data_IF_666041697926
#
_entry.id   IF_666041697926
#
_cell.length_a   1.000
_cell.length_b   1.000
_cell.length_c   1.000
_cell.angle_alpha   90.00
_cell.angle_beta   90.00
_cell.angle_gamma   90.00
#
_symmetry.space_group_name_H-M   'P 1'
#
loop_
_entity.id
_entity.type
_entity.pdbx_description
1 polymer ?
#
# COMPACT_ATOMS: atom_id res chain seq x y z
N UNK A 1 -6.29 29.01 6.08
CA UNK A 1 -7.57 28.12 6.44
C UNK A 1 -8.48 28.76 5.34
N UNK A 2 -8.94 29.53 5.34
CA UNK A 2 -10.18 30.25 4.43
C UNK A 2 -10.54 30.44 3.08
N UNK A 3 -9.90 29.80 2.15
CA UNK A 3 -10.61 29.72 1.40
C UNK A 3 -10.95 28.25 0.15
N UNK A 4 -10.21 27.19 1.17
CA UNK A 4 -10.73 25.70 0.44
C UNK A 4 -12.43 25.55 1.55
N UNK A 5 -12.52 26.06 2.44
CA UNK A 5 -13.44 25.82 3.25
C UNK A 5 -14.91 26.92 2.83
N UNK A 6 -14.48 28.17 1.91
CA UNK A 6 -15.62 28.71 1.35
C UNK A 6 -15.75 28.92 0.21
N UNK A 7 -15.35 27.39 -0.53
CA UNK A 7 -15.46 27.04 -2.00
C UNK A 7 -16.72 26.04 -1.84
N UNK A 8 -17.93 26.34 -2.50
CA UNK A 8 -18.99 25.65 -2.86
C UNK A 8 -18.22 24.12 -3.26
N UNK A 9 -17.71 23.19 -2.73
CA UNK A 9 -17.50 22.06 -3.07
C UNK A 9 -18.58 20.99 -3.24
N UNK A 10 -19.21 20.72 -4.68
CA UNK A 10 -20.51 20.13 -4.61
C UNK A 10 -20.74 18.64 -4.20
N UNK A 11 -19.88 18.23 -4.66
CA UNK A 11 -19.20 16.55 -3.83
C UNK A 11 -18.53 16.56 -2.61
N UNK A 12 -18.41 17.67 -1.78
CA UNK A 12 -17.79 17.77 -0.34
C UNK A 12 -19.07 16.82 0.45
N UNK A 13 -18.19 15.30 0.50
CA UNK A 13 -19.00 14.48 1.47
C UNK A 13 -19.17 14.91 2.95
N UNK A 14 -20.35 14.96 3.15
CA UNK A 14 -20.60 15.29 5.10
C UNK A 14 -19.44 14.95 5.63
N UNK A 15 -19.02 15.52 6.64
CA UNK A 15 -17.76 15.01 7.88
C UNK A 15 -17.65 13.54 8.41
N UNK A 16 -17.59 13.03 7.47
CA UNK A 16 -17.42 11.24 7.95
C UNK A 16 -16.86 11.27 9.59
N UNK A 17 -17.96 10.29 10.32
CA UNK A 17 -17.82 10.38 11.61
C UNK A 17 -17.14 9.04 12.04
N UNK A 18 -16.27 8.81 12.75
CA UNK A 18 -16.18 7.87 13.13
C UNK A 18 -16.81 6.50 13.54
N UNK A 19 -17.94 6.76 14.07
CA UNK A 19 -18.81 5.84 14.53
C UNK A 19 -19.48 5.21 13.14
N UNK A 20 -19.67 6.24 11.73
CA UNK A 20 -19.90 6.20 10.65
C UNK A 20 -19.45 5.17 9.85
N UNK A 21 -18.19 5.22 9.98
CA UNK A 21 -17.01 4.69 9.05
C UNK A 21 -16.40 3.70 9.74
N UNK A 22 -16.92 3.05 10.84
CA UNK A 22 -16.79 2.13 11.44
C UNK A 22 -17.82 1.13 11.51
N UNK A 23 -19.15 1.98 11.53
CA UNK A 23 -20.35 0.82 10.63
C UNK A 23 -20.04 0.11 9.58
N UNK A 24 -19.47 1.59 8.48
CA UNK A 24 -19.88 0.66 7.12
C UNK A 24 -18.54 -0.25 6.92
N UNK A 25 -17.57 -0.66 7.79
CA UNK A 25 -16.51 -0.95 7.80
C UNK A 25 -16.94 -2.74 7.90
N UNK A 26 -17.43 -2.60 9.08
CA UNK A 26 -17.97 -3.80 9.33
C UNK A 26 -19.34 -4.38 9.33
N UNK A 27 -20.01 -3.86 8.14
CA UNK A 27 -21.22 -4.51 7.26
C UNK A 27 -20.52 -4.21 5.74
N UNK A 28 -18.91 -4.11 5.65
CA UNK A 28 -18.90 -4.69 4.13
C UNK A 28 -18.63 -3.34 3.30
N UNK A 29 -19.15 -2.50 3.50
CA UNK A 29 -19.42 -1.17 2.62
C UNK A 29 -18.51 -0.61 2.15
N UNK A 30 -17.15 -0.67 2.93
CA UNK A 30 -15.75 0.24 2.83
C UNK A 30 -15.01 -1.03 2.64
N UNK A 31 -13.72 -1.24 2.28
CA UNK A 31 -12.48 -2.04 2.28
C UNK A 31 -11.48 -1.79 3.05
N UNK A 32 -10.62 -2.86 3.52
CA UNK A 32 -9.60 -2.67 4.93
C UNK A 32 -8.78 -1.35 4.06
N UNK A 33 -8.30 -1.25 3.02
CA UNK A 33 -7.82 0.11 2.66
C UNK A 33 -8.19 1.08 3.11
N UNK A 34 -9.48 1.33 2.70
CA UNK A 34 -10.74 2.39 2.65
C UNK A 34 -10.83 2.94 4.12
N UNK A 35 -11.14 2.10 4.80
CA UNK A 35 -10.88 2.22 6.63
C UNK A 35 -9.77 2.44 7.27
N UNK A 36 -8.82 1.97 6.87
CA UNK A 36 -7.21 2.26 7.41
C UNK A 36 -6.84 3.59 6.83
N UNK A 37 -7.26 4.35 5.60
CA UNK A 37 -6.98 5.66 5.13
C UNK A 37 -8.24 6.55 5.94
N UNK A 38 -9.24 5.96 6.18
CA UNK A 38 -10.45 7.16 7.16
C UNK A 38 -9.84 7.44 8.79
N UNK A 39 -9.15 6.32 9.41
CA UNK A 39 -8.53 6.04 10.14
C UNK A 39 -7.46 7.11 10.60
N UNK A 40 -6.89 7.07 9.84
CA UNK A 40 -5.30 7.67 9.40
C UNK A 40 -5.84 8.92 9.62
N UNK A 41 -6.56 9.49 8.70
CA UNK A 41 -7.47 10.90 8.22
C UNK A 41 -7.81 11.45 9.26
N UNK A 42 -8.90 10.38 10.36
CA UNK A 42 -9.66 11.12 11.35
C UNK A 42 -8.43 10.80 13.09
N UNK A 43 -7.37 10.56 13.09
CA UNK A 43 -6.36 10.42 14.03
C UNK A 43 -5.14 11.28 13.73
N UNK A 44 -5.23 12.33 12.44
CA UNK A 44 -4.70 13.55 12.28
C UNK A 44 -3.91 13.52 11.29
N UNK A 45 -3.83 11.75 10.30
CA UNK A 45 -2.22 11.89 9.75
C UNK A 45 -2.69 12.62 8.11
N UNK A 46 -1.52 13.26 7.72
CA UNK A 46 -1.47 13.56 6.27
C UNK A 46 -0.16 13.24 5.74
N UNK A 47 -0.73 13.02 4.40
CA UNK A 47 0.28 13.27 3.44
C UNK A 47 1.37 14.64 2.90
N UNK A 48 0.83 15.86 4.18
CA UNK A 48 1.19 16.91 3.65
C UNK A 48 2.18 16.80 4.91
N UNK A 49 2.50 16.16 6.20
CA UNK A 49 3.76 16.35 7.37
C UNK A 49 3.86 14.74 6.90
N UNK A 50 5.38 14.84 6.96
CA UNK A 50 6.23 13.05 6.85
C UNK A 50 6.38 12.74 8.51
N UNK A 51 6.37 13.70 8.85
CA UNK A 51 5.94 13.21 10.74
C UNK A 51 4.99 12.58 11.29
N UNK A 52 3.74 12.65 10.78
CA UNK A 52 2.70 12.43 10.97
C UNK A 52 2.06 12.04 9.79
N UNK A 53 3.04 11.08 8.55
CA UNK A 53 2.67 10.45 7.56
C UNK A 53 1.18 9.47 7.88
N UNK A 54 0.66 8.69 6.68
CA UNK A 54 -0.41 7.71 6.85
C UNK A 54 0.42 6.54 7.18
N UNK A 55 -0.08 5.69 8.34
CA UNK A 55 0.10 4.08 8.64
C UNK A 55 -0.21 2.97 8.12
N UNK A 56 0.36 1.99 7.44
CA UNK A 56 -0.74 0.50 7.48
C UNK A 56 0.42 -0.64 7.78
N UNK A 57 -0.08 -1.33 8.10
CA UNK A 57 0.19 -2.62 8.93
C UNK A 57 1.30 -3.35 7.84
N UNK A 58 2.54 -3.65 7.89
CA UNK A 58 2.67 -5.47 7.30
C UNK A 58 1.79 -6.33 7.29
N UNK A 59 1.05 -6.60 6.15
CA UNK A 59 0.36 -8.01 5.97
C UNK A 59 1.10 -9.25 5.86
N UNK A 60 1.99 -9.92 4.87
CA UNK A 60 2.75 -10.84 4.82
C UNK A 60 3.93 -10.71 5.68
N UNK A 61 4.22 -11.95 5.70
CA UNK A 61 5.36 -12.38 6.52
C UNK A 61 5.91 -13.04 5.67
N UNK A 62 5.68 -14.01 4.25
CA UNK A 62 6.38 -14.64 3.61
C UNK A 62 6.78 -13.86 2.32
N UNK A 63 8.28 -13.45 2.22
CA UNK A 63 8.68 -12.63 1.20
C UNK A 63 9.68 -13.50 0.52
N UNK A 64 9.80 -14.81 0.48
CA UNK A 64 10.77 -15.93 0.11
C UNK A 64 10.30 -16.83 -0.89
N UNK A 65 9.08 -17.07 -0.45
CA UNK A 65 8.53 -18.55 -1.43
C UNK A 65 8.41 -17.83 -3.21
N UNK A 66 8.36 -18.97 -3.86
CA UNK A 66 8.10 -19.01 -5.31
C UNK A 66 6.81 -18.51 -5.65
N UNK A 67 5.77 -19.28 -4.93
CA UNK A 67 4.45 -18.78 -4.55
C UNK A 67 3.92 -18.37 -3.33
N UNK A 68 2.04 -18.21 -3.69
CA UNK A 68 1.85 -17.48 -2.65
C UNK A 68 0.34 -18.02 -2.71
N UNK A 69 0.20 -18.57 -1.31
CA UNK A 69 -1.41 -18.85 -1.08
C UNK A 69 -1.89 -18.20 -0.26
N UNK A 70 -2.71 -17.26 -0.63
CA UNK A 70 -3.51 -16.58 0.10
C UNK A 70 -4.45 -17.05 1.10
N UNK A 71 -4.83 -18.03 0.64
CA UNK A 71 -5.66 -18.80 1.90
C UNK A 71 -4.39 -19.45 3.31
N UNK A 72 -3.66 -19.80 3.01
CA UNK A 72 -2.94 -20.25 3.99
C UNK A 72 -2.52 -19.02 5.13
N UNK A 73 -3.26 -19.14 6.38
CA UNK A 73 -2.73 -18.27 7.32
C UNK A 73 -0.85 -18.04 7.88
N UNK A 74 -0.18 -18.89 7.32
CA UNK A 74 1.08 -19.00 7.99
C UNK A 74 1.85 -17.50 7.22
N UNK A 75 1.46 -17.17 6.14
CA UNK A 75 2.18 -16.19 5.28
C UNK A 75 1.51 -15.27 6.01
N UNK A 76 0.88 -14.65 6.70
CA UNK A 76 0.71 -13.59 7.08
C UNK A 76 1.06 -13.54 8.10
N UNK A 77 1.22 -11.99 8.53
CA UNK A 77 1.62 -11.38 10.14
C UNK A 77 0.47 -11.97 11.13
N UNK A 78 1.26 -11.83 12.26
CA UNK A 78 0.43 -11.98 13.49
C UNK A 78 -0.41 -10.54 13.65
N UNK A 79 -1.10 -10.15 13.56
CA UNK A 79 -2.03 -8.58 13.48
C UNK A 79 -2.48 -8.14 15.13
N UNK A 80 -2.52 -9.28 16.00
CA UNK A 80 -2.39 -9.00 17.39
C UNK A 80 -1.38 -8.07 18.41
N UNK A 81 -0.10 -8.37 17.43
CA UNK A 81 1.58 -7.84 17.96
C UNK A 81 1.93 -7.02 17.38
N UNK A 82 2.69 -6.17 17.90
CA UNK A 82 3.68 -4.69 17.50
C UNK A 82 4.75 -5.37 16.50
N UNK A 83 5.02 -4.96 15.03
CA UNK A 83 5.84 -5.03 14.10
C UNK A 83 7.04 -5.90 14.89
N UNK A 84 7.67 -5.05 15.94
CA UNK A 84 9.15 -5.80 16.52
C UNK A 84 8.91 -7.12 17.04
N UNK A 85 7.97 -7.70 17.51
CA UNK A 85 7.57 -8.81 18.21
C UNK A 85 6.75 -9.60 17.80
N UNK A 86 7.21 -9.79 15.98
CA UNK A 86 6.72 -11.41 15.43
C UNK A 86 7.18 -12.14 15.71
N UNK A 87 8.46 -12.33 16.08
CA UNK A 87 9.45 -13.08 16.41
C UNK A 87 9.67 -13.16 18.66
N UNK A 88 9.58 -14.26 18.73
CA UNK A 88 8.76 -14.22 20.12
C UNK A 88 10.34 -14.33 21.13
N UNK A 89 11.32 -14.60 20.18
CA UNK A 89 12.70 -14.84 21.02
C UNK A 89 13.12 -13.19 21.42
N UNK A 90 12.50 -12.14 20.62
CA UNK A 90 12.55 -10.65 20.88
C UNK A 90 11.43 -10.03 22.05
N UNK A 91 11.05 -10.54 22.32
CA UNK A 91 9.97 -10.08 22.74
C UNK A 91 10.03 -9.91 24.67
N UNK A 92 11.42 -10.64 25.40
CA UNK A 92 12.45 -10.30 26.18
C UNK A 92 12.84 -9.21 26.43
N UNK A 93 13.80 -8.92 24.68
CA UNK A 93 14.99 -7.50 24.93
C UNK A 93 13.80 -6.39 25.42
N UNK A 94 12.61 -6.32 24.88
CA UNK A 94 12.10 -5.07 24.83
C UNK A 94 10.88 -4.96 25.97
N UNK A 95 11.03 -5.99 26.71
CA UNK A 95 10.13 -6.14 28.05
C UNK A 95 11.44 -5.39 28.86
N UNK A 96 12.65 -5.90 28.87
CA UNK A 96 13.55 -5.81 29.34
C UNK A 96 14.00 -3.94 29.33
N UNK A 97 14.16 -3.56 28.47
CA UNK A 97 14.18 -2.24 27.93
C UNK A 97 12.98 -1.17 29.15
N UNK A 98 11.78 -1.65 29.02
CA UNK A 98 10.75 -1.05 29.37
C UNK A 98 11.23 -1.13 30.89
N UNK A 99 11.66 -2.46 31.67
CA UNK A 99 11.74 -2.50 33.10
C UNK A 99 13.02 -1.27 33.30
N UNK A 100 14.29 -1.42 32.33
CA UNK A 100 14.94 -0.79 32.65
C UNK A 100 15.19 0.86 32.51
N UNK A 101 14.32 1.30 31.75
CA UNK A 101 13.98 2.42 31.61
C UNK A 101 12.67 2.78 33.15
N UNK A 102 11.99 1.99 32.98
CA UNK A 102 10.85 2.24 34.38
C UNK A 102 11.88 2.56 35.25
N UNK A 103 12.92 1.66 35.93
CA UNK A 103 14.05 1.99 37.02
C UNK A 103 14.70 3.45 37.04
N UNK A 104 15.23 3.71 35.58
CA UNK A 104 16.03 4.69 35.52
C UNK A 104 15.36 6.25 35.65
N UNK A 105 13.83 5.73 35.48
CA UNK A 105 13.13 7.49 35.19
C UNK A 105 13.02 7.74 36.39
N UNK A 106 13.46 9.05 36.71
CA UNK A 106 13.01 9.89 38.44
C UNK A 106 11.76 10.87 38.22
N UNK A 107 11.59 11.01 36.48
CA UNK A 107 10.66 12.37 36.32
C UNK A 107 9.64 11.78 35.43
N UNK A 108 8.23 12.38 35.77
CA UNK A 108 7.46 11.61 35.13
C UNK A 108 7.15 11.68 33.71
N UNK A 109 8.18 12.51 33.07
CA UNK A 109 8.31 13.30 31.63
C UNK A 109 8.90 12.32 30.71
N UNK A 110 9.73 11.45 31.15
CA UNK A 110 10.68 10.02 30.29
C UNK A 110 9.91 8.87 30.51
N UNK A 111 8.85 8.80 30.87
CA UNK A 111 8.59 7.93 31.12
C UNK A 111 8.99 6.19 30.29
N UNK A 112 8.99 4.81 31.23
CA UNK A 112 9.24 4.06 30.30
C UNK A 112 8.44 3.55 28.79
N UNK A 113 9.52 2.70 28.21
CA UNK A 113 8.96 2.50 26.60
C UNK A 113 9.89 1.15 26.49
N UNK A 114 9.22 0.57 25.69
CA UNK A 114 9.72 -0.42 24.53
C UNK A 114 10.91 -0.40 23.45
N UNK A 115 10.15 1.07 23.25
CA UNK A 115 10.63 1.64 21.79
C UNK A 115 11.21 3.08 21.74
N UNK A 116 11.99 2.82 21.55
CA UNK A 116 12.78 4.63 21.48
C UNK A 116 13.03 5.20 20.45
N UNK A 117 11.82 4.80 19.41
CA UNK A 117 11.87 5.45 18.48
C UNK A 117 10.44 5.11 17.98
N UNK A 118 9.42 5.69 17.27
CA UNK A 118 8.02 5.36 16.21
C UNK A 118 8.87 4.64 15.26
N UNK A 119 7.57 4.12 14.91
CA UNK A 119 6.91 3.04 13.57
C UNK A 119 6.67 4.02 12.41
N UNK A 120 6.27 5.00 12.70
CA UNK A 120 5.99 5.87 11.43
C UNK A 120 6.72 7.47 11.85
N UNK A 121 7.87 7.55 11.01
CA UNK A 121 8.19 9.11 11.31
C UNK A 121 9.02 9.16 9.61
N UNK A 122 9.11 10.67 9.26
CA UNK A 122 9.77 11.24 8.26
C UNK A 122 10.96 10.34 7.30
N UNK A 123 11.78 9.95 8.67
CA UNK A 123 13.07 9.34 7.97
C UNK A 123 12.45 7.38 7.15
N UNK A 124 11.66 7.05 7.73
CA UNK A 124 10.71 6.27 7.58
C UNK A 124 10.16 5.83 5.50
N UNK A 125 9.44 7.21 5.66
CA UNK A 125 8.73 7.70 4.78
C UNK A 125 9.95 7.94 3.60
N UNK A 126 10.33 8.53 4.28
CA UNK A 126 11.54 9.32 3.03
C UNK A 126 12.85 7.98 2.64
N UNK A 127 12.80 7.02 3.27
CA UNK A 127 13.64 5.59 3.07
C UNK A 127 12.26 4.87 2.01
N UNK A 128 11.59 4.82 2.53
CA UNK A 128 10.47 3.88 1.34
C UNK A 128 10.50 4.68 0.04
N UNK A 129 10.10 6.04 -0.13
CA UNK A 129 10.20 6.92 -1.36
C UNK A 129 11.35 7.60 -1.95
N UNK A 130 12.44 7.45 -1.61
CA UNK A 130 13.84 7.42 -2.09
C UNK A 130 13.76 7.40 -3.13
N UNK A 131 13.19 6.80 -4.30
CA UNK A 131 13.07 6.77 -5.38
C UNK A 131 12.01 7.15 -6.57
N UNK A 132 11.09 8.36 -5.61
CA UNK A 132 9.99 8.92 -6.50
C UNK A 132 10.24 10.18 -6.33
N UNK A 133 10.27 11.23 -6.99
CA UNK A 133 10.52 12.91 -6.56
C UNK A 133 8.88 13.17 -6.66
N UNK A 134 9.31 14.28 -5.92
CA UNK A 134 9.68 15.22 -4.89
C UNK A 134 11.10 14.44 -3.46
N UNK A 135 9.82 13.22 -3.33
CA UNK A 135 10.56 12.65 -1.98
C UNK A 135 12.47 12.37 -1.67
N UNK A 136 12.45 12.00 -3.34
CA UNK A 136 14.20 12.31 -3.25
C UNK A 136 15.26 13.09 -3.17
N UNK A 137 14.60 14.47 -3.07
CA UNK A 137 15.13 15.72 -2.59
C UNK A 137 14.94 16.13 -1.69
N UNK A 138 13.85 15.18 -0.85
CA UNK A 138 14.02 15.63 0.47
C UNK A 138 14.23 14.61 1.44
N UNK A 139 14.48 13.74 0.95
CA UNK A 139 15.44 12.59 1.97
C UNK A 139 17.41 12.99 1.50
N UNK A 140 17.92 13.45 0.17
CA UNK A 140 18.80 14.47 0.22
C UNK A 140 19.14 15.59 1.02
N UNK A 141 18.30 16.42 1.29
CA UNK A 141 18.16 17.25 2.53
C UNK A 141 18.27 16.78 3.77
N UNK A 142 17.39 15.80 3.74
CA UNK A 142 17.10 14.75 5.33
C UNK A 142 18.47 14.16 5.96
N UNK A 143 19.19 14.29 4.78
CA UNK A 143 20.70 13.20 4.82
C UNK A 143 21.96 13.85 4.25
N UNK A 144 21.96 15.58 4.66
CA UNK A 144 23.19 16.58 4.48
C UNK A 144 23.47 16.36 3.04
N UNK A 145 22.75 16.34 2.07
CA UNK A 145 23.06 16.20 0.46
C UNK A 145 23.54 14.74 0.13
N UNK A 146 23.35 13.86 0.47
CA UNK A 146 23.55 12.61 0.22
C UNK A 146 22.88 11.82 0.32
N UNK A 147 23.09 10.71 -0.41
CA UNK A 147 22.13 9.44 0.26
C UNK A 147 22.83 8.74 0.78
N UNK A 148 22.16 7.84 1.37
CA UNK A 148 22.50 7.05 2.61
C UNK A 148 23.37 5.94 2.10
N UNK A 149 23.91 5.22 3.27
CA UNK A 149 24.59 4.06 2.86
C UNK A 149 24.06 2.82 2.15
N UNK A 150 24.38 2.26 0.96
CA UNK A 150 23.82 1.28 0.20
C UNK A 150 23.53 0.05 0.94
N UNK A 151 24.07 -0.46 2.02
CA UNK A 151 23.07 -1.62 3.13
C UNK A 151 22.21 -0.91 4.09
N UNK A 152 22.16 0.14 4.20
CA UNK A 152 20.72 1.08 4.90
C UNK A 152 19.45 1.31 3.84
N UNK A 153 20.21 1.35 2.34
CA UNK A 153 19.28 2.04 1.61
C UNK A 153 18.07 1.04 1.07
N UNK A 154 16.71 1.00 1.05
CA UNK A 154 16.09 0.56 1.11
C UNK A 154 16.03 -0.25 -0.42
N UNK A 155 16.18 -1.20 -0.28
CA UNK A 155 16.88 -2.52 -1.75
C UNK A 155 15.94 -4.27 -1.67
N UNK A 156 15.24 -4.10 -0.37
CA UNK A 156 14.75 -5.30 -0.30
C UNK A 156 13.24 -5.40 0.65
N UNK A 157 12.50 -6.31 -0.14
CA UNK A 157 11.24 -6.06 0.81
C UNK A 157 11.34 -7.33 1.87
N UNK A 158 12.36 -8.53 1.48
CA UNK A 158 12.55 -9.60 2.54
C UNK A 158 13.54 -9.09 3.56
N UNK A 159 14.36 -8.20 3.55
CA UNK A 159 15.43 -7.35 4.25
C UNK A 159 14.84 -6.43 4.96
N UNK A 160 13.77 -5.58 4.57
CA UNK A 160 13.21 -4.92 5.30
C UNK A 160 12.11 -5.28 6.83
N UNK A 161 11.52 -6.55 6.04
CA UNK A 161 10.53 -6.83 7.03
C UNK A 161 11.35 -8.04 7.90
N UNK A 162 12.62 -8.77 7.75
CA UNK A 162 13.48 -9.47 8.77
C UNK A 162 13.73 -8.20 9.01
N UNK A 163 14.38 -7.31 9.08
CA UNK A 163 14.79 -6.08 9.83
C UNK A 163 13.70 -5.44 10.86
N UNK A 164 12.47 -5.61 10.59
CA UNK A 164 11.80 -4.49 11.35
C UNK A 164 11.09 -5.70 12.55
N UNK A 165 10.80 -6.90 11.75
CA UNK A 165 10.34 -8.26 12.71
C UNK A 165 10.64 -9.15 13.82
N UNK A 166 12.16 -9.27 13.28
CA UNK A 166 13.09 -9.86 13.93
C UNK A 166 14.86 -9.49 14.36
N UNK A 167 15.37 -9.22 13.58
CA UNK A 167 17.01 -8.87 12.77
C UNK A 167 17.18 -7.61 13.31
N UNK A 168 16.87 -6.81 13.71
CA UNK A 168 16.87 -5.51 14.30
C UNK A 168 16.70 -5.67 15.71
N UNK A 169 16.87 -4.82 16.33
CA UNK A 169 16.64 -3.73 17.76
C UNK A 169 16.08 -2.68 17.72
N UNK A 170 16.22 -2.14 16.62
CA UNK A 170 16.27 -0.65 16.40
C UNK A 170 15.30 -0.27 15.28
N UNK A 171 14.92 -1.62 14.63
CA UNK A 171 14.10 -1.39 13.23
C UNK A 171 12.29 -1.15 13.82
N UNK A 172 11.71 -0.38 13.85
CA UNK A 172 10.15 -0.87 14.20
C UNK A 172 9.06 -0.47 13.38
N UNK A 173 10.11 -0.40 11.64
CA UNK A 173 8.55 0.28 10.50
C UNK A 173 7.41 -0.31 10.38
N UNK A 174 6.45 0.22 10.40
CA UNK A 174 5.49 0.33 9.85
C UNK A 174 5.36 0.33 7.96
N UNK A 175 4.66 -0.25 7.52
CA UNK A 175 4.10 0.19 6.13
C UNK A 175 3.58 1.96 6.01
N UNK A 176 4.07 2.52 4.66
CA UNK A 176 3.14 3.33 4.04
C UNK A 176 1.87 3.05 3.20
N UNK A 177 0.57 3.76 3.37
CA UNK A 177 -0.12 3.34 2.10
C UNK A 177 0.35 3.16 0.53
N UNK A 178 0.81 3.69 -0.06
CA UNK A 178 2.03 3.25 -0.96
C UNK A 178 2.08 1.70 -1.31
N UNK A 179 2.57 1.14 -0.50
CA UNK A 179 2.82 -0.34 -1.05
C UNK A 179 2.09 -1.19 -1.04
N UNK A 180 0.51 -0.67 -1.33
CA UNK A 180 -0.83 -1.54 -1.55
C UNK A 180 -1.40 -0.52 -3.13
N UNK A 181 -0.82 0.32 -3.50
CA UNK A 181 -1.67 0.92 -5.13
C UNK A 181 -0.12 1.64 -5.75
N UNK A 182 0.70 1.84 -5.22
CA UNK A 182 1.97 3.10 -5.85
C UNK A 182 3.08 1.68 -6.50
N UNK A 183 3.11 1.51 -7.79
CA UNK A 183 4.38 0.14 -7.69
C UNK A 183 5.79 1.05 -7.86
N UNK A 184 5.62 2.05 -8.40
CA UNK A 184 6.46 3.23 -8.65
C UNK A 184 7.84 3.13 -7.92
N UNK A 185 7.28 2.88 -6.27
CA UNK A 185 8.35 3.34 -5.19
C UNK A 185 9.14 1.83 -4.97
N UNK A 186 8.90 1.52 -5.99
CA UNK A 186 9.81 -0.02 -6.19
C UNK A 186 11.12 0.07 -7.30
N UNK A 187 10.89 1.07 -8.02
CA UNK A 187 11.56 1.39 -9.13
C UNK A 187 12.68 2.27 -9.37
N UNK A 188 13.85 2.54 -9.40
CA UNK A 188 14.57 3.33 -10.07
C UNK A 188 14.67 3.99 -11.38
N UNK A 189 13.50 4.28 -12.20
CA UNK A 189 13.20 4.63 -12.97
C UNK A 189 14.31 6.21 -13.49
N UNK A 190 14.83 6.98 -12.24
CA UNK A 190 15.55 8.01 -12.78
C UNK A 190 17.06 7.52 -12.95
N UNK A 191 17.27 6.48 -12.94
CA UNK A 191 18.78 6.06 -12.64
C UNK A 191 19.58 6.53 -11.53
N UNK A 192 18.95 6.81 -10.30
CA UNK A 192 19.86 7.53 -9.30
C UNK A 192 21.05 6.20 -8.80
N UNK A 193 21.76 6.90 -8.67
CA UNK A 193 23.12 6.44 -7.69
C UNK A 193 23.10 6.20 -6.33
N UNK A 194 22.42 4.93 -6.08
CA UNK A 194 22.67 4.61 -4.47
C UNK A 194 23.62 3.62 -4.36
N UNK A 195 24.82 3.41 -4.90
CA UNK A 195 26.02 2.95 -4.59
C UNK A 195 25.68 1.63 -4.56
N UNK A 196 26.86 0.63 -4.12
CA UNK A 196 27.54 -0.58 -4.09
C UNK A 196 27.68 -0.97 -2.91
N UNK A 197 26.51 -1.87 -2.27
CA UNK A 197 26.22 -2.80 -0.84
C UNK A 197 28.17 -3.54 -0.74
N UNK A 198 28.01 -3.81 0.86
CA UNK A 198 29.19 -4.54 1.18
C UNK A 198 29.08 -5.55 0.63
N UNK A 199 28.40 -6.46 0.17
CA UNK A 199 27.74 -8.00 -0.61
C UNK A 199 28.53 -7.92 -2.19
N UNK A 200 29.22 -6.59 -2.47
CA UNK A 200 29.27 -6.19 -4.34
C UNK A 200 27.73 -5.90 -4.69
N UNK A 201 26.45 -6.09 -4.13
CA UNK A 201 25.36 -6.33 -4.97
C UNK A 201 25.26 -4.47 -5.22
N UNK A 202 24.65 -3.65 -6.34
CA UNK A 202 24.48 -2.53 -6.60
C UNK A 202 22.96 -2.47 -6.36
N UNK A 203 22.64 -1.01 -5.59
CA UNK A 203 21.09 -0.96 -5.02
C UNK A 203 20.83 -0.27 -6.57
N UNK A 204 19.47 -0.66 -6.77
CA UNK A 204 19.06 -0.18 -8.12
C UNK A 204 17.43 -0.27 -7.60
N UNK A 205 16.98 -1.11 -8.73
CA UNK A 205 15.03 -1.75 -8.09
C UNK A 205 15.45 -1.90 -6.93
N UNK A 206 14.25 -2.50 -5.89
CA UNK A 206 14.12 -2.61 -5.17
C UNK A 206 14.21 -4.05 -5.25
N UNK A 207 14.48 -5.35 -4.75
CA UNK A 207 14.53 -6.71 -5.07
C UNK A 207 12.90 -6.97 -4.13
N UNK A 208 11.86 -7.74 -4.78
CA UNK A 208 11.12 -8.38 -4.54
C UNK A 208 10.64 -9.55 -4.37
N UNK A 209 9.88 -10.10 -3.80
CA UNK A 209 9.87 -11.40 -3.43
C UNK A 209 9.76 -12.61 -4.99
N UNK A 210 10.18 -13.89 -4.72
CA UNK A 210 10.12 -14.78 -6.24
C UNK A 210 8.77 -14.61 -6.29
N UNK A 211 7.51 -14.71 -5.31
CA UNK A 211 6.28 -15.38 -6.25
C UNK A 211 5.63 -13.83 -7.29
N UNK A 212 6.24 -12.95 -7.14
CA UNK A 212 6.09 -11.63 -7.96
C UNK A 212 6.83 -11.50 -9.16
N UNK A 213 7.76 -12.37 -9.65
CA UNK A 213 8.50 -12.41 -10.34
C UNK A 213 9.08 -11.26 -11.47
N UNK A 214 9.30 -10.63 -10.13
CA UNK A 214 10.51 -9.02 -10.33
C UNK A 214 9.19 -8.34 -11.08
N UNK A 215 8.19 -7.95 -11.06
CA UNK A 215 7.08 -7.31 -11.46
C UNK A 215 6.47 -6.61 -10.02
N UNK A 216 7.08 -5.29 -9.95
CA UNK A 216 6.55 -4.72 -9.12
C UNK A 216 4.73 -4.28 -9.25
N UNK A 217 4.11 -4.16 -10.07
CA UNK A 217 2.60 -3.97 -9.98
C UNK A 217 2.49 -5.13 -9.42
N UNK A 218 2.61 -7.12 -10.03
CA UNK A 218 2.13 -7.54 -9.40
C UNK A 218 2.16 -7.94 -8.10
N UNK A 219 3.67 -7.29 -7.60
CA UNK A 219 3.65 -7.24 -5.79
C UNK A 219 2.94 -6.41 -5.48
N UNK A 220 2.23 -5.11 -6.32
CA UNK A 220 1.51 -4.13 -5.35
C UNK A 220 0.23 -4.79 -5.44
N UNK A 221 -0.36 -5.62 -6.29
CA UNK A 221 -2.06 -5.79 -6.85
C UNK A 221 -2.14 -7.31 -5.69
N UNK A 222 -1.02 -8.35 -5.37
CA UNK A 222 -1.16 -9.28 -4.83
C UNK A 222 -0.79 -8.41 -3.02
N UNK A 223 -0.71 -7.95 -2.68
CA UNK A 223 -0.49 -7.35 -1.36
C UNK A 223 -1.15 -6.69 -0.55
N UNK A 224 -2.17 -5.71 -2.12
CA UNK A 224 -3.95 -5.45 -2.17
C UNK A 224 -4.39 -6.41 -1.89
N UNK A 225 -4.23 -7.46 -2.28
CA UNK A 225 -5.42 -8.58 -2.16
C UNK A 225 -5.34 -9.30 -0.89
N UNK A 226 -4.00 -9.14 -0.77
CA UNK A 226 -4.20 -9.89 0.89
C UNK A 226 -4.37 -9.31 1.27
N UNK A 227 -4.09 -7.74 2.28
CA UNK A 227 -4.47 -6.85 2.89
C UNK A 227 -6.47 -6.91 2.77
N UNK A 228 -6.81 -6.79 1.52
CA UNK A 228 -8.56 -7.12 1.51
C UNK A 228 -8.85 -9.14 1.66
N UNK A 229 -8.13 -9.73 2.19
CA UNK A 229 -8.05 -11.21 2.53
C UNK A 229 -9.00 -11.56 3.44
N UNK A 230 -10.27 -12.21 3.22
CA UNK A 230 -10.43 -12.70 4.85
C UNK A 230 -10.25 -13.08 6.08
N UNK A 231 -8.81 -13.57 6.11
CA UNK A 231 -7.79 -13.75 7.00
C UNK A 231 -8.03 -12.14 7.48
N UNK A 232 -7.27 -11.34 6.84
CA UNK A 232 -7.03 -10.03 7.51
C UNK A 232 -7.94 -9.29 7.69
N UNK A 233 -9.72 -9.23 7.26
CA UNK A 233 -10.30 -8.78 7.69
C UNK A 233 -11.18 -9.27 9.04
N UNK A 234 -11.20 -10.35 8.84
CA UNK A 234 -10.98 -10.96 10.74
C UNK A 234 -10.25 -10.50 11.33
N UNK A 235 -8.89 -10.15 11.35
CA UNK A 235 -7.51 -9.55 12.07
C UNK A 235 -7.44 -8.53 12.27
N UNK A 236 -7.71 -7.72 11.53
CA UNK A 236 -7.39 -6.15 11.37
C UNK A 236 -7.43 -5.47 12.56
N UNK A 237 -8.74 -6.06 13.22
CA UNK A 237 -9.01 -4.85 14.55
C UNK A 237 -8.04 -5.27 15.84
N UNK A 238 -7.59 -6.31 15.47
CA UNK A 238 -6.38 -6.20 16.67
C UNK A 238 -5.04 -5.09 16.45
N UNK A 239 -4.91 -4.67 15.24
CA UNK A 239 -3.69 -4.17 14.81
C UNK A 239 -4.29 -2.43 14.88
N UNK A 240 -5.92 -1.99 14.48
CA UNK A 240 -5.55 -1.17 15.18
C UNK A 240 -6.03 -0.99 16.52
N UNK A 241 -6.40 -1.68 17.32
CA UNK A 241 -6.36 -1.60 18.73
C UNK A 241 -4.90 -0.70 19.34
N UNK A 242 -3.71 -1.72 18.51
CA UNK A 242 -2.27 -1.30 18.74
C UNK A 242 -2.11 0.10 18.64
N UNK A 243 -2.59 0.62 17.53
CA UNK A 243 -2.17 2.06 16.55
C UNK A 243 -2.93 3.06 16.77
N UNK A 244 -4.36 2.65 16.52
CA UNK A 244 -5.49 3.88 17.21
C UNK A 244 -6.60 3.47 18.54
N UNK A 245 -6.10 2.54 18.77
CA UNK A 245 -7.07 2.24 20.13
C UNK A 245 -6.84 2.18 21.15
N UNK A 246 -7.14 0.80 22.16
CA UNK A 246 -7.04 0.96 23.60
C UNK A 246 -5.51 0.51 24.29
N UNK A 247 -4.93 -0.26 23.11
CA UNK A 247 -3.48 -0.76 23.61
C UNK A 247 -2.48 0.48 23.54
N UNK A 248 -2.93 1.61 22.55
CA UNK A 248 -2.08 2.69 22.24
C UNK A 248 -1.11 3.54 23.75
N UNK A 249 -1.82 3.20 24.67
CA UNK A 249 -1.48 3.90 26.00
C UNK A 249 -1.82 2.89 27.18
N UNK A 250 -1.42 2.94 28.61
CA UNK A 250 -2.05 2.75 29.50
C UNK A 250 -0.92 0.80 29.75
N UNK A 251 -2.34 0.64 30.98
CA UNK A 251 -1.70 -1.08 31.12
C UNK A 251 -1.86 -1.97 29.92
N UNK A 252 -2.99 -1.60 28.92
CA UNK A 252 -3.04 -2.27 27.51
C UNK A 252 -1.85 -2.45 26.82
N UNK A 253 -1.31 -1.37 26.71
CA UNK A 253 0.03 -1.01 25.60
C UNK A 253 1.30 -1.69 26.16
N UNK A 254 1.23 -1.92 27.80
CA UNK A 254 2.37 -2.66 28.51
C UNK A 254 2.12 -3.94 28.59
N UNK A 255 0.91 -4.78 28.30
CA UNK A 255 0.51 -6.21 28.54
C UNK A 255 0.97 -6.36 26.95
N UNK A 256 0.43 -5.67 25.93
CA UNK A 256 0.63 -5.90 24.61
C UNK A 256 1.89 -5.28 23.46
N UNK A 257 3.25 -5.18 24.84
CA UNK A 257 4.48 -4.54 24.14
C UNK A 257 4.30 -3.15 23.55
N UNK A 258 3.81 -2.38 23.33
CA UNK A 258 3.27 -1.38 22.56
C UNK A 258 3.46 -0.16 23.09
N UNK A 259 4.15 0.39 23.88
CA UNK A 259 5.16 1.56 24.39
C UNK A 259 5.94 2.09 24.19
N UNK A 260 5.73 3.34 23.26
CA UNK A 260 6.60 4.32 22.49
C UNK A 260 7.64 5.20 23.48
N UNK A 261 8.53 5.65 23.26
CA UNK A 261 9.27 6.90 23.93
C UNK A 261 8.52 7.85 24.26
N UNK A 262 7.95 8.64 25.26
CA UNK A 262 6.95 9.11 25.68
C UNK A 262 6.57 10.74 24.42
N UNK A 263 7.81 10.94 24.17
CA UNK A 263 8.19 12.26 23.30
C UNK A 263 6.85 11.83 21.69
N UNK A 264 6.98 10.77 21.47
CA UNK A 264 6.10 10.19 20.67
C UNK A 264 4.48 10.81 20.49
N UNK A 265 3.99 10.44 21.90
CA UNK A 265 2.63 10.95 21.90
C UNK A 265 1.44 12.00 21.78
N UNK A 266 0.70 12.03 21.48
CA UNK A 266 0.05 13.06 21.28
C UNK A 266 0.04 14.03 22.12
N UNK A 267 0.12 15.24 22.01
CA UNK A 267 0.36 15.89 23.51
C UNK A 267 1.56 16.25 24.11
N UNK A 268 2.24 15.60 24.13
CA UNK A 268 3.29 15.81 24.50
C UNK A 268 3.90 17.41 24.64
N UNK A 269 4.04 17.87 25.78
CA UNK A 269 4.51 19.39 26.11
C UNK A 269 6.04 19.74 25.71
N UNK A 270 5.99 20.36 24.62
CA UNK A 270 7.52 20.39 23.89
C UNK A 270 8.04 21.57 24.55
N UNK A 271 7.15 22.63 25.20
CA UNK A 271 7.49 23.95 25.55
C UNK A 271 7.94 23.82 27.04
N UNK A 272 7.29 22.95 28.11
CA UNK A 272 7.90 22.62 29.42
C UNK A 272 8.77 22.18 29.38
N UNK A 273 10.10 23.33 29.63
CA UNK A 273 11.49 23.29 30.24
C UNK A 273 12.07 24.96 30.76
N UNK A 274 12.83 24.97 30.74
CA UNK A 274 13.80 26.20 31.70
C UNK A 274 15.11 26.75 30.62
N UNK A 275 15.44 26.11 29.91
CA UNK A 275 16.54 26.01 28.65
C UNK A 275 16.04 25.84 27.14
N UNK A 276 16.54 26.69 26.32
CA UNK A 276 16.06 26.76 24.79
C UNK A 276 17.13 25.60 24.39
N UNK A 277 18.49 25.26 24.98
CA UNK A 277 18.48 24.45 24.05
C UNK A 277 18.00 22.93 24.33
N UNK A 278 17.88 22.63 25.49
CA UNK A 278 16.97 21.54 25.49
C UNK A 278 15.16 21.28 24.73
N UNK A 279 14.94 22.45 24.81
CA UNK A 279 13.96 22.56 24.11
C UNK A 279 13.97 22.51 21.84
N UNK A 280 15.08 23.02 22.01
CA UNK A 280 15.32 22.88 20.40
C UNK A 280 15.82 21.44 20.60
N UNK A 281 16.76 20.47 21.28
CA UNK A 281 16.69 19.42 21.59
C UNK A 281 15.69 18.50 21.34
N UNK A 282 14.20 18.46 22.57
CA UNK A 282 13.70 17.74 21.98
C UNK A 282 12.55 18.09 20.70
N UNK A 283 12.75 19.30 20.15
CA UNK A 283 12.03 19.54 18.63
C UNK A 283 12.49 19.02 17.69
N UNK A 284 13.93 18.80 17.78
CA UNK A 284 14.41 17.86 16.97
C UNK A 284 14.26 15.98 17.22
N UNK A 285 14.16 16.10 18.48
CA UNK A 285 13.99 14.52 18.51
C UNK A 285 12.67 14.52 18.31
N UNK A 286 11.64 15.08 17.99
CA UNK A 286 10.36 14.84 18.01
C UNK A 286 9.98 14.87 16.21
N UNK A 287 11.21 15.55 15.83
CA UNK A 287 11.04 15.65 13.77
C UNK A 287 11.72 14.79 13.57
N UNK A 288 12.35 13.42 14.54
CA UNK A 288 13.46 12.56 13.78
C UNK A 288 12.63 10.88 14.62
N UNK A 289 12.13 11.01 15.68
CA UNK A 289 11.30 9.85 16.37
C UNK A 289 9.82 9.17 15.76
N UNK A 290 9.19 10.37 15.09
CA UNK A 290 8.22 10.82 14.80
C UNK A 290 7.53 10.77 15.79
N UNK A 291 5.86 10.67 15.29
CA UNK A 291 4.71 10.92 16.52
C UNK A 291 3.53 10.24 16.15
N UNK A 292 2.88 9.34 17.24
CA UNK A 292 2.06 8.63 17.61
C UNK A 292 0.45 8.84 16.65
N UNK A 293 -0.40 8.50 15.88
CA UNK A 293 -1.71 8.59 15.86
C UNK A 293 -2.44 9.46 17.08
N UNK A 294 -3.48 10.57 16.95
CA UNK A 294 -4.51 10.16 18.26
C UNK A 294 -5.30 9.09 18.02
N UNK A 295 -5.19 8.76 19.56
CA UNK A 295 -6.39 7.36 20.13
C UNK A 295 -7.50 7.37 19.42
N UNK A 296 -7.84 6.82 18.97
CA UNK A 296 -9.58 6.97 18.35
C UNK A 296 -10.51 6.01 19.30
N UNK A 297 -10.26 5.01 19.85
CA UNK A 297 -10.63 4.05 20.27
C UNK A 297 -10.20 4.12 21.93
N UNK A 298 -10.79 3.43 22.94
CA UNK A 298 -11.10 3.65 24.51
C UNK A 298 -11.41 2.46 24.62
N UNK A 299 -11.78 1.46 23.96
CA UNK A 299 -12.30 -0.07 24.01
C UNK A 299 -12.08 -0.72 22.89
N UNK A 300 -12.15 -2.10 23.07
CA UNK A 300 -11.76 -3.38 21.95
C UNK A 300 -12.07 -2.54 21.08
N UNK A 301 -11.40 -2.30 20.04
CA UNK A 301 -11.44 -2.20 18.47
C UNK A 301 -13.20 -3.71 17.88
N UNK A 302 -14.54 -3.37 17.25
CA UNK A 302 -14.93 -3.77 17.37
C UNK A 302 -14.82 -4.84 15.96
N UNK A 303 -15.21 -6.44 15.79
CA UNK A 303 -15.26 -7.40 14.40
C UNK A 303 -16.55 -6.52 13.34
N UNK A 304 -15.72 -7.47 12.48
CA UNK A 304 -16.64 -7.18 10.96
C UNK A 304 -17.58 -8.13 11.60
N UNK A 305 -19.09 -7.90 10.74
CA UNK A 305 -20.24 -8.72 11.06
C UNK A 305 -20.75 -9.77 10.48
N UNK A 306 -19.95 -9.56 9.35
CA UNK A 306 -19.48 -11.14 8.83
C UNK A 306 -18.35 -11.36 7.22
N UNK A 307 -17.67 -11.88 8.13
CA UNK A 307 -16.22 -11.48 7.82
C UNK A 307 -16.53 -12.74 6.24
N UNK A 308 -17.54 -13.42 6.02
CA UNK A 308 -17.44 -14.17 4.69
C UNK A 308 -17.77 -13.62 3.57
N UNK A 309 -18.77 -12.54 3.44
CA UNK A 309 -19.92 -11.65 2.54
C UNK A 309 -19.20 -9.93 2.00
N UNK A 310 -18.12 -10.10 1.58
CA UNK A 310 -17.84 -9.35 0.89
C UNK A 310 -18.97 -8.55 -0.35
N UNK A 311 -19.97 -7.55 0.35
CA UNK A 311 -20.91 -7.04 -0.57
C UNK A 311 -20.75 -6.41 -1.14
N UNK A 312 -19.48 -6.10 -1.25
CA UNK A 312 -18.68 -4.80 -2.64
C UNK A 312 -18.92 -5.47 -3.72
N UNK A 313 -20.13 -5.58 -4.42
CA UNK A 313 -20.02 -6.14 -5.79
C UNK A 313 -18.84 -5.58 -6.95
N UNK A 314 -18.05 -4.52 -6.66
CA UNK A 314 -17.36 -4.19 -7.10
C UNK A 314 -15.69 -4.25 -6.83
N UNK A 315 -15.60 -5.22 -5.72
CA UNK A 315 -14.26 -5.55 -4.33
C UNK A 315 -13.82 -6.74 -5.71
N UNK A 316 -12.62 -6.32 -6.24
CA UNK A 316 -12.06 -7.48 -7.09
C UNK A 316 -11.88 -8.94 -5.77
N UNK A 317 -11.81 -9.89 -6.82
CA UNK A 317 -11.97 -11.27 -5.92
C UNK A 317 -10.42 -11.64 -5.94
N UNK A 318 -10.52 -11.86 -4.82
CA UNK A 318 -8.76 -12.78 -4.21
C UNK A 318 -8.67 -13.82 -5.18
N UNK A 319 -7.42 -13.54 -5.92
CA UNK A 319 -6.65 -14.51 -6.41
C UNK A 319 -6.32 -15.56 -5.11
N UNK A 320 -6.60 -17.16 -5.68
CA UNK A 320 -6.19 -17.85 -4.49
C UNK A 320 -4.84 -18.44 -4.68
N UNK A 321 -4.48 -18.08 -5.73
CA UNK A 321 -2.67 -18.38 -6.10
C UNK A 321 -2.34 -17.46 -6.36
N UNK A 322 -0.86 -17.16 -6.53
CA UNK A 322 -0.27 -16.11 -7.08
C UNK A 322 0.91 -17.11 -7.97
N UNK A 323 1.00 -17.34 -8.95
CA UNK A 323 1.65 -18.35 -9.68
C UNK A 323 1.77 -17.90 -11.45
N UNK A 324 2.83 -17.20 -12.01
CA UNK A 324 3.07 -16.90 -13.13
C UNK A 324 1.86 -15.62 -13.68
N UNK A 325 1.50 -14.61 -13.17
CA UNK A 325 0.34 -13.76 -13.70
C UNK A 325 1.19 -12.92 -14.44
N UNK A 326 1.24 -13.62 -15.77
CA UNK A 326 1.48 -12.19 -16.88
C UNK A 326 0.66 -11.00 -17.11
N UNK A 327 0.29 -10.09 -16.61
CA UNK A 327 -0.46 -8.93 -17.06
C UNK A 327 -0.20 -8.51 -18.64
N UNK A 328 -1.51 -8.35 -19.60
CA UNK A 328 -1.84 -8.08 -20.91
C UNK A 328 -0.92 -6.45 -20.57
N UNK A 329 0.24 -6.67 -21.34
CA UNK A 329 0.62 -5.30 -21.65
C UNK A 329 -0.04 -5.24 -23.34
N UNK A 330 -0.89 -3.33 -22.81
CA UNK A 330 -1.59 -3.13 -23.72
C UNK A 330 -0.77 -1.72 -24.18
N UNK A 331 -0.95 -1.88 -25.95
CA UNK A 331 -0.32 -0.19 -26.75
C UNK A 331 -0.35 0.75 -25.51
N UNK A 332 0.45 1.51 -25.37
CA UNK A 332 0.71 3.01 -24.62
C UNK A 332 0.70 2.50 -23.28
N UNK A 333 1.13 1.28 -22.42
CA UNK A 333 1.48 1.15 -20.95
C UNK A 333 2.78 1.60 -21.31
N UNK A 334 2.91 2.60 -19.31
CA UNK A 334 3.81 3.19 -19.36
C UNK A 334 5.40 2.58 -19.30
N UNK A 335 4.74 1.21 -18.73
CA UNK A 335 6.16 0.55 -18.75
C UNK A 335 6.73 0.15 -20.33
N UNK A 336 6.28 0.28 -21.48
CA UNK A 336 6.87 0.21 -22.59
C UNK A 336 7.13 1.17 -23.30
N UNK A 337 7.77 0.73 -24.30
CA UNK A 337 8.53 2.35 -25.35
C UNK A 337 7.37 2.60 -26.02
N UNK A 338 7.03 3.57 -26.04
CA UNK A 338 6.48 4.65 -27.16
C UNK A 338 5.79 3.62 -28.37
N UNK A 339 4.61 3.03 -28.31
CA UNK A 339 4.18 2.42 -29.33
C UNK A 339 4.32 3.05 -30.36
N UNK A 340 4.67 2.09 -31.69
CA UNK A 340 4.87 2.82 -32.91
C UNK A 340 3.68 2.46 -33.70
N UNK A 341 3.61 3.35 -35.05
CA UNK A 341 2.58 3.20 -35.94
C UNK A 341 3.17 2.32 -36.69
N UNK A 342 2.79 0.77 -36.74
CA UNK A 342 3.13 0.21 -37.41
C UNK A 342 2.35 -0.10 -38.90
N UNK A 343 1.08 0.37 -39.04
CA UNK A 343 -0.07 0.38 -40.23
C UNK A 343 -1.23 1.37 -40.27
N UNK A 344 -1.60 1.69 -41.04
CA UNK A 344 -2.40 2.39 -41.47
C UNK A 344 -3.31 2.01 -42.66
N UNK A 345 -4.45 1.91 -42.20
CA UNK A 345 -5.49 0.60 -43.80
C UNK A 345 -6.52 1.70 -43.51
N UNK A 346 -6.97 2.33 -45.17
CA UNK A 346 -7.97 2.77 -45.13
C UNK A 346 -8.82 1.73 -45.40
N UNK A 347 -9.84 1.84 -44.87
CA UNK A 347 -11.02 0.49 -45.20
C UNK A 347 -12.30 1.13 -46.09
N UNK A 348 -12.25 0.28 -47.08
CA UNK A 348 -13.57 1.10 -47.97
C UNK A 348 -15.37 0.98 -47.26
N UNK A 349 -15.46 0.10 -46.17
CA UNK A 349 -16.22 0.14 -45.35
C UNK A 349 -16.27 1.09 -44.06
N UNK A 350 -17.75 1.93 -43.64
CA UNK A 350 -17.81 2.72 -42.34
C UNK A 350 -17.79 1.52 -41.29
N UNK A 351 -16.72 1.28 -40.56
CA UNK A 351 -16.49 0.83 -38.88
C UNK A 351 -17.96 1.19 -38.09
N UNK A 352 -18.69 0.83 -37.17
CA UNK A 352 -19.09 1.31 -36.13
C UNK A 352 -18.66 1.09 -35.00
N UNK A 353 -18.30 -0.29 -35.16
CA UNK A 353 -17.89 -0.43 -33.97
C UNK A 353 -15.93 -1.49 -33.77
N UNK A 354 -14.74 -1.39 -32.83
CA UNK A 354 -13.86 -1.81 -32.85
C UNK A 354 -13.77 -2.93 -31.86
N UNK A 355 -13.57 -4.29 -31.74
CA UNK A 355 -13.69 -5.18 -30.68
C UNK A 355 -11.95 -6.17 -30.95
N UNK A 356 -11.83 -6.70 -29.88
CA UNK A 356 -10.35 -7.17 -29.91
C UNK A 356 -11.09 -8.72 -29.58
N UNK A 357 -10.41 -9.64 -30.74
CA UNK A 357 -10.58 -11.25 -30.73
C UNK A 357 -9.21 -11.83 -29.74
N UNK A 358 -8.33 -11.25 -30.22
CA UNK A 358 -7.20 -11.87 -29.62
C UNK A 358 -6.25 -10.62 -29.33
N UNK A 359 -4.95 -10.81 -28.35
CA UNK A 359 -4.35 -9.34 -27.95
C UNK A 359 -3.54 -8.95 -29.30
N UNK A 360 -3.57 -9.28 -30.39
CA UNK A 360 -2.78 -9.02 -31.74
C UNK A 360 -3.67 -9.12 -32.93
N UNK A 361 -5.44 -9.36 -32.47
CA UNK A 361 -6.58 -9.59 -33.77
C UNK A 361 -7.81 -8.44 -33.37
N UNK A 362 -7.91 -7.98 -33.84
CA UNK A 362 -8.80 -6.71 -34.07
C UNK A 362 -10.14 -7.44 -35.06
N UNK A 363 -11.66 -6.77 -34.54
CA UNK A 363 -12.56 -7.25 -35.53
C UNK A 363 -13.26 -5.68 -35.56
N UNK A 364 -13.31 -5.55 -37.13
CA UNK A 364 -13.98 -3.94 -37.79
C UNK A 364 -15.22 -4.03 -37.85
N UNK A 365 -16.82 -4.13 -37.45
CA UNK A 365 -17.80 -4.50 -37.53
C UNK A 365 -18.53 -3.12 -38.11
N UNK A 366 -18.96 -3.29 -39.35
CA UNK A 366 -19.82 -2.41 -40.35
C UNK A 366 -21.23 -2.34 -38.76
N UNK A 367 -22.21 -0.98 -39.21
CA UNK A 367 -22.90 -1.15 -38.69
C UNK A 367 -24.42 -2.36 -38.76
N UNK A 368 -24.87 -2.53 -37.55
CA UNK A 368 -25.99 -3.53 -37.11
C UNK A 368 -25.17 -5.20 -37.56
N UNK A 369 -23.69 -5.01 -37.19
CA UNK A 369 -23.86 -6.58 -37.12
C UNK A 369 -24.03 -7.23 -35.94
N UNK A 370 -24.48 -8.37 -35.94
CA UNK A 370 -24.78 -9.04 -34.74
C UNK A 370 -23.93 -10.27 -34.34
N UNK A 371 -23.27 -10.06 -33.67
CA UNK A 371 -22.21 -10.79 -32.79
C UNK A 371 -22.36 -12.48 -32.03
N UNK A 372 -22.60 -13.18 -32.59
CA UNK A 372 -23.12 -14.59 -31.51
C UNK A 372 -21.49 -15.18 -31.04
N UNK A 373 -21.29 -15.44 -30.08
CA UNK A 373 -19.70 -15.79 -29.07
C UNK A 373 -20.71 -16.84 -28.88
N UNK A 374 -20.13 -17.97 -29.40
CA UNK A 374 -20.21 -19.10 -28.82
C UNK A 374 -18.56 -20.05 -27.82
N UNK A 375 -18.91 -20.17 -26.68
CA UNK A 375 -17.65 -20.93 -26.35
C UNK A 375 -17.55 -22.52 -26.15
N UNK A 376 -16.60 -23.00 -26.56
CA UNK A 376 -16.64 -24.74 -26.39
C UNK A 376 -15.60 -24.60 -25.18
N UNK A 377 -16.07 -25.38 -24.11
CA UNK A 377 -15.24 -25.38 -22.83
C UNK A 377 -14.93 -27.07 -23.22
N UNK A 378 -13.61 -27.21 -23.66
CA UNK A 378 -12.66 -28.23 -23.81
C UNK A 378 -12.39 -29.33 -22.89
N UNK A 379 -13.25 -29.64 -21.94
CA UNK A 379 -13.79 -30.30 -20.37
C UNK A 379 -14.77 -30.97 -20.09
N UNK A 380 -15.74 -30.69 -20.30
CA UNK A 380 -17.46 -30.99 -20.04
C UNK A 380 -18.59 -31.45 -21.02
N UNK A 381 -18.75 -32.72 -21.22
CA UNK A 381 -19.70 -33.27 -21.92
C UNK A 381 -21.42 -32.58 -21.05
N UNK A 382 -21.26 -31.67 -21.16
CA UNK A 382 -22.47 -30.62 -21.01
C UNK A 382 -23.52 -29.60 -22.27
N UNK A 383 -24.96 -29.60 -22.67
CA UNK A 383 -25.64 -29.26 -23.50
C UNK A 383 -25.11 -27.74 -23.37
N UNK A 384 -24.92 -26.90 -24.42
CA UNK A 384 -25.09 -25.67 -24.91
C UNK A 384 -26.34 -25.02 -24.86
N UNK A 385 -26.31 -23.94 -24.45
CA UNK A 385 -27.50 -23.48 -24.24
C UNK A 385 -26.99 -22.15 -25.09
N UNK A 386 -27.84 -21.43 -26.04
CA UNK A 386 -27.09 -20.23 -26.24
C UNK A 386 -27.64 -18.95 -25.25
N UNK A 387 -27.05 -18.17 -24.93
CA UNK A 387 -27.31 -16.98 -24.73
C UNK A 387 -27.08 -16.02 -25.31
N UNK A 388 -27.67 -15.29 -25.61
CA UNK A 388 -28.19 -13.98 -26.50
C UNK A 388 -27.35 -13.09 -25.62
N UNK A 389 -26.51 -12.34 -25.68
CA UNK A 389 -26.88 -10.62 -24.78
C UNK A 389 -26.81 -9.86 -25.71
N UNK A 390 -28.26 -9.05 -25.45
CA UNK A 390 -28.34 -7.83 -26.19
C UNK A 390 -27.12 -6.71 -25.94
N UNK A 391 -26.23 -6.11 -26.56
CA UNK A 391 -26.11 -4.81 -26.02
C UNK A 391 -26.46 -3.53 -26.67
N UNK A 392 -27.48 -3.32 -26.67
CA UNK A 392 -28.01 -1.57 -26.64
C UNK A 392 -27.55 -0.41 -26.11
N UNK A 393 -26.51 0.07 -26.32
CA UNK A 393 -25.77 1.64 -26.08
C UNK A 393 -26.07 2.16 -27.30
N UNK A 394 -26.89 3.34 -26.90
CA UNK A 394 -26.42 4.18 -27.86
C UNK A 394 -25.33 5.08 -27.75
N UNK A 395 -25.23 5.68 -29.24
CA UNK A 395 -23.98 6.34 -28.97
C UNK A 395 -23.87 7.62 -28.10
N UNK A 396 -22.44 8.32 -28.25
CA UNK A 396 -22.47 9.83 -27.48
C UNK A 396 -23.01 10.07 -28.51
N UNK A 397 -23.65 11.47 -28.73
CA UNK A 397 -23.89 12.63 -29.87
C UNK A 397 -22.14 13.05 -29.55
N UNK A 398 -21.15 13.55 -30.26
CA UNK A 398 -20.16 14.56 -30.46
C UNK A 398 -21.04 15.86 -31.80
N UNK A 399 -21.04 16.40 -31.64
CA UNK A 399 -21.20 16.98 -32.58
C UNK A 399 -19.78 17.79 -33.26
N UNK A 400 -19.93 17.68 -34.20
CA UNK A 400 -19.57 18.54 -35.70
C UNK A 400 -18.24 17.62 -35.93
N UNK A 401 -17.62 17.08 -36.50
CA UNK A 401 -16.54 17.63 -37.34
C UNK A 401 -16.80 16.02 -38.56
N UNK A 402 -16.48 16.54 -40.04
CA UNK A 402 -16.57 15.84 -41.06
C UNK A 402 -15.22 14.76 -41.21
N UNK A 403 -15.59 13.78 -41.61
CA UNK A 403 -14.64 12.69 -42.57
C UNK A 403 -13.02 12.58 -42.02
N UNK A 404 -13.30 11.18 -41.69
CA UNK A 404 -11.86 10.25 -41.81
C UNK A 404 -10.46 10.70 -41.29
N UNK A 405 -10.23 9.89 -40.15
CA UNK A 405 -8.42 9.02 -39.84
C UNK A 405 -8.65 8.24 -38.80
N UNK A 406 -8.61 6.87 -38.83
CA UNK A 406 -9.06 6.05 -37.75
C UNK A 406 -7.24 5.44 -37.82
N UNK A 407 -6.61 5.91 -37.01
CA UNK A 407 -4.82 5.46 -36.34
C UNK A 407 -4.99 4.49 -35.57
N UNK A 408 -4.87 3.31 -36.20
CA UNK A 408 -4.65 2.15 -35.55
C UNK A 408 -3.59 1.79 -34.72
N UNK A 409 -2.75 2.08 -33.77
CA UNK A 409 -1.33 1.39 -33.41
C UNK A 409 -1.44 -0.56 -33.08
N UNK A 410 -0.30 -0.28 -33.73
CA UNK A 410 0.63 -1.97 -33.43
C UNK A 410 1.28 -1.76 -32.81
N UNK A 411 1.63 -2.49 -31.93
CA UNK A 411 2.87 -2.86 -31.53
C UNK A 411 3.31 -4.44 -31.34
N UNK A 412 4.14 -4.87 -32.89
CA UNK A 412 4.94 -6.06 -33.18
C UNK A 412 5.36 -6.31 -32.06
N UNK A 413 5.12 -7.65 -30.62
CA UNK A 413 5.82 -7.82 -29.93
C UNK A 413 7.36 -8.91 -31.22
N UNK A 414 8.76 -8.73 -30.45
CA UNK A 414 9.48 -9.45 -31.38
C UNK A 414 9.30 -11.27 -31.08
N UNK A 415 8.71 -11.61 -32.17
CA UNK A 415 8.80 -12.70 -32.28
C UNK A 415 10.11 -13.92 -31.91
N UNK A 416 10.19 -14.65 -30.81
CA UNK A 416 10.83 -15.23 -30.43
C UNK A 416 10.01 -17.12 -30.97
N UNK A 417 10.39 -17.46 -31.49
CA UNK A 417 10.46 -19.28 -31.66
C UNK A 417 11.57 -20.13 -32.40
N UNK A 418 11.53 -21.02 -32.75
CA UNK A 418 11.29 -21.60 -31.51
C UNK A 418 12.50 -21.82 -30.63
#
# INVERSE_FOLDING_TARGET
MGVLTSSDLPNLSSKTTLPEVTTQWREGHITNFEYLTQLNKLAGRSFNDLMQYPVFPFILSDYTSDTLHLTDPSIYRNLKKPIAVQDSSKENHYINNYEITAAMTQDAKDGPYHYGSHYSNSGIVLHFLVRLPPFTQLFLRYQDGNFDIPDRTFHSIQTSWRLASRDSTTDFKELIPEFFFLPEIFLNSEGFNFGVRQSGERVHHVQLPPWCGGDPRRFVLVHRAALESAHVTQNLHHWIDLVFGYKQTGRAAVESVNVFHPATYFGYDVESGSDEISREARKAMIKTYGQSPQQLFINPHPTVSNPGVSQNINAPEVLHEVRGLKWGTYAGSPADDRPILALVQTLKTQAAFITSISPTELLLMPPHTLVLTAGIDRGSRTRISPTASYSTLPPPRLPGLAWQHLSMLYQVAPTYTP
#
